data_IF_043238584840
#
_entry.id   IF_043238584840
#
_cell.length_a   1.000
_cell.length_b   1.000
_cell.length_c   1.000
_cell.angle_alpha   90.00
_cell.angle_beta   90.00
_cell.angle_gamma   90.00
#
_symmetry.space_group_name_H-M   'P 1'
#
loop_
_entity.id
_entity.type
_entity.pdbx_description
1 polymer ?
#
# COMPACT_ATOMS: atom_id res chain seq x y z
N UNK A 1 -6.18 -36.67 -3.40
CA UNK A 1 -4.40 -37.27 -3.84
C UNK A 1 -3.45 -36.23 -4.03
N UNK A 2 -3.71 -34.97 -3.06
CA UNK A 2 -2.89 -34.15 -2.80
C UNK A 2 -2.28 -33.77 -1.41
N UNK A 3 -1.91 -34.76 -0.39
CA UNK A 3 -2.03 -34.56 0.76
C UNK A 3 -0.70 -35.81 1.76
N UNK A 4 0.26 -35.64 0.98
CA UNK A 4 1.51 -36.22 1.86
C UNK A 4 2.32 -36.03 0.77
N UNK A 5 2.93 -36.05 -0.74
CA UNK A 5 3.68 -35.52 -1.66
C UNK A 5 4.22 -34.62 -1.86
N UNK A 6 3.82 -33.69 -1.29
CA UNK A 6 3.91 -31.71 -1.84
C UNK A 6 4.76 -31.16 -1.51
N UNK A 7 5.82 -31.42 -0.73
CA UNK A 7 7.15 -30.61 0.50
C UNK A 7 8.46 -30.56 -0.94
N UNK A 8 8.18 -31.11 -1.68
CA UNK A 8 9.68 -31.44 -3.00
C UNK A 8 9.65 -31.39 -4.25
N UNK A 9 8.19 -31.74 -4.58
CA UNK A 9 8.33 -31.73 -6.17
C UNK A 9 7.98 -30.41 -7.10
N UNK A 10 7.51 -29.39 -6.42
CA UNK A 10 7.61 -28.05 -6.81
C UNK A 10 9.28 -27.61 -7.74
N UNK A 11 10.00 -28.45 -7.15
CA UNK A 11 11.56 -27.90 -6.90
C UNK A 11 11.82 -28.67 -8.94
N UNK A 12 11.61 -29.65 -9.21
CA UNK A 12 11.35 -30.04 -10.80
C UNK A 12 10.69 -29.41 -11.49
N UNK A 13 11.43 -29.02 -12.74
CA UNK A 13 10.78 -28.18 -13.65
C UNK A 13 9.80 -28.44 -14.77
N UNK A 14 9.86 -29.83 -14.96
CA UNK A 14 9.06 -30.90 -15.63
C UNK A 14 7.97 -31.13 -14.56
N UNK A 15 7.83 -31.09 -13.38
CA UNK A 15 6.59 -31.16 -12.99
C UNK A 15 5.52 -30.32 -12.37
N UNK A 16 6.66 -29.17 -12.21
CA UNK A 16 6.05 -27.47 -12.32
C UNK A 16 5.17 -27.04 -12.96
N UNK A 17 5.62 -27.89 -14.77
CA UNK A 17 5.41 -27.26 -15.59
C UNK A 17 4.22 -27.99 -16.43
N UNK A 18 4.15 -29.53 -16.07
CA UNK A 18 2.88 -30.05 -15.91
C UNK A 18 1.92 -29.78 -15.00
N UNK A 19 1.94 -29.53 -13.55
CA UNK A 19 1.02 -29.10 -12.89
C UNK A 19 0.45 -27.74 -13.30
N UNK A 20 1.06 -26.77 -13.86
CA UNK A 20 0.19 -25.64 -14.28
C UNK A 20 -0.37 -25.81 -15.43
N UNK A 21 -0.37 -26.48 -16.71
CA UNK A 21 -0.77 -26.80 -17.27
C UNK A 21 -1.72 -27.75 -17.14
N UNK A 22 -2.13 -28.95 -16.65
CA UNK A 22 -2.98 -29.45 -15.83
C UNK A 22 -4.25 -28.26 -15.26
N UNK A 23 -3.76 -27.27 -14.15
CA UNK A 23 -4.16 -26.32 -13.63
C UNK A 23 -4.77 -25.45 -14.79
N UNK A 24 -4.11 -25.03 -16.09
CA UNK A 24 -4.62 -24.48 -16.61
C UNK A 24 -5.98 -25.12 -17.69
N UNK A 25 -5.41 -26.13 -18.24
CA UNK A 25 -7.01 -26.73 -18.92
C UNK A 25 -7.88 -27.13 -18.11
N UNK A 26 -8.12 -27.24 -16.93
CA UNK A 26 -8.98 -27.42 -15.99
C UNK A 26 -9.45 -26.43 -15.05
N UNK A 27 -8.98 -25.32 -15.35
CA UNK A 27 -9.47 -23.99 -14.72
C UNK A 27 -11.01 -23.78 -14.26
N UNK A 28 -11.61 -23.91 -15.43
CA UNK A 28 -12.95 -23.28 -15.69
C UNK A 28 -13.90 -24.81 -14.53
N UNK A 29 -13.29 -26.07 -14.35
CA UNK A 29 -13.82 -26.99 -14.07
C UNK A 29 -13.67 -26.68 -12.27
N UNK A 30 -12.63 -26.42 -11.68
CA UNK A 30 -11.76 -25.89 -10.51
C UNK A 30 -12.72 -24.63 -9.92
N UNK A 31 -13.37 -23.79 -10.59
CA UNK A 31 -14.10 -22.47 -10.59
C UNK A 31 -15.42 -22.88 -10.18
N UNK A 32 -15.78 -24.08 -11.02
CA UNK A 32 -17.20 -24.28 -10.87
C UNK A 32 -17.70 -25.51 -9.73
N UNK A 33 -16.59 -26.31 -9.70
CA UNK A 33 -17.02 -27.27 -9.20
C UNK A 33 -16.46 -27.57 -7.47
N UNK A 34 -15.03 -26.69 -7.24
CA UNK A 34 -14.38 -26.34 -6.23
C UNK A 34 -14.38 -25.38 -6.15
N UNK A 35 -14.32 -24.26 -5.82
CA UNK A 35 -14.06 -22.53 -5.98
C UNK A 35 -13.83 -22.28 -4.96
N UNK A 36 -13.26 -23.85 -3.54
CA UNK A 36 -12.30 -23.06 -2.36
C UNK A 36 -10.98 -23.66 -2.66
N UNK A 37 -11.17 -24.85 -3.48
CA UNK A 37 -9.89 -25.67 -3.09
C UNK A 37 -8.53 -25.09 -3.96
N UNK A 38 -8.68 -24.62 -5.27
CA UNK A 38 -7.26 -23.84 -5.86
C UNK A 38 -6.53 -22.70 -4.63
N UNK A 39 -7.75 -21.50 -4.14
CA UNK A 39 -6.96 -21.11 -3.08
C UNK A 39 -6.31 -21.46 -2.27
N UNK A 40 -6.70 -22.41 -1.61
CA UNK A 40 -6.05 -23.09 -0.93
C UNK A 40 -4.44 -23.40 -0.69
N UNK A 41 -4.43 -23.86 -2.01
CA UNK A 41 -3.06 -23.97 -2.47
C UNK A 41 -2.22 -22.89 -2.84
N UNK A 42 -2.57 -21.59 -2.78
CA UNK A 42 -1.90 -20.49 -3.64
C UNK A 42 -0.41 -20.47 -2.34
N UNK A 43 0.20 -20.97 -1.21
CA UNK A 43 1.66 -20.94 -1.03
C UNK A 43 2.06 -21.86 -1.45
N UNK A 44 2.10 -23.30 -2.01
CA UNK A 44 2.68 -23.94 -3.01
C UNK A 44 2.81 -23.63 -4.22
N UNK A 45 1.99 -23.02 -5.30
CA UNK A 45 1.62 -21.94 -6.04
C UNK A 45 3.16 -21.11 -6.16
N UNK A 46 3.01 -20.44 -5.09
CA UNK A 46 4.05 -19.25 -5.21
C UNK A 46 5.08 -19.90 -4.16
N UNK A 47 5.52 -21.18 -4.28
CA UNK A 47 6.52 -21.83 -3.68
C UNK A 47 7.46 -21.93 -5.45
N UNK A 48 6.44 -22.58 -5.98
CA UNK A 48 6.69 -23.18 -7.34
C UNK A 48 7.11 -21.95 -8.18
N UNK A 49 6.74 -20.84 -8.15
CA UNK A 49 6.98 -20.01 -9.15
C UNK A 49 8.21 -18.97 -8.58
N UNK A 50 8.48 -19.36 -7.45
CA UNK A 50 9.43 -18.72 -7.00
C UNK A 50 10.64 -19.65 -6.87
N UNK A 51 10.60 -20.87 -7.31
CA UNK A 51 11.95 -22.06 -7.36
C UNK A 51 12.09 -21.68 -9.01
N UNK A 52 10.76 -21.64 -9.83
CA UNK A 52 11.26 -22.08 -11.53
C UNK A 52 11.63 -20.68 -11.88
N UNK A 53 11.49 -19.48 -11.82
CA UNK A 53 11.54 -18.42 -12.11
C UNK A 53 10.75 -17.89 -13.32
N UNK A 54 10.98 -17.01 -14.64
CA UNK A 54 10.20 -16.33 -15.43
C UNK A 54 9.80 -17.38 -16.92
N UNK A 55 10.26 -18.61 -16.20
CA UNK A 55 10.05 -19.43 -17.59
C UNK A 55 8.22 -19.96 -17.08
N UNK A 56 7.78 -19.62 -16.26
CA UNK A 56 6.83 -20.05 -15.90
C UNK A 56 5.57 -19.25 -15.42
N UNK A 57 6.61 -17.77 -15.88
CA UNK A 57 5.63 -16.90 -15.15
C UNK A 57 3.96 -16.67 -16.04
N UNK A 58 3.90 -16.86 -17.31
CA UNK A 58 3.34 -16.76 -18.59
C UNK A 58 1.57 -17.59 -17.77
N UNK A 59 1.91 -18.92 -17.99
CA UNK A 59 1.12 -20.04 -17.64
C UNK A 59 0.24 -19.43 -16.08
N UNK A 60 1.67 -19.23 -15.27
CA UNK A 60 1.17 -19.19 -14.03
C UNK A 60 0.01 -17.62 -13.41
N UNK A 61 0.41 -16.27 -14.54
CA UNK A 61 -0.50 -15.49 -14.93
C UNK A 61 -1.42 -15.97 -15.36
N UNK A 62 -2.02 -16.97 -15.61
CA UNK A 62 -3.22 -17.43 -15.95
C UNK A 62 -4.35 -18.34 -15.14
N UNK A 63 -3.60 -18.61 -14.07
CA UNK A 63 -3.81 -19.48 -13.45
C UNK A 63 -4.51 -18.44 -11.93
N UNK A 64 -3.04 -17.06 -11.91
CA UNK A 64 -3.56 -16.58 -10.57
C UNK A 64 -4.38 -15.94 -10.34
N UNK A 65 -5.72 -15.46 -11.32
CA UNK A 65 -7.07 -14.48 -10.72
C UNK A 65 -7.71 -15.83 -10.11
N UNK A 66 -7.69 -16.97 -10.45
CA UNK A 66 -8.42 -18.45 -9.79
C UNK A 66 -7.65 -18.64 -8.23
N UNK A 67 -6.42 -17.98 -8.26
CA UNK A 67 -6.46 -17.98 -6.54
C UNK A 67 -6.92 -16.99 -5.68
N UNK A 68 -7.68 -15.96 -6.61
CA UNK A 68 -8.27 -14.85 -5.40
C UNK A 68 -9.81 -15.18 -5.00
N UNK A 69 -9.75 -15.66 -3.87
CA UNK A 69 -11.11 -15.69 -3.31
C UNK A 69 -11.51 -15.02 -1.49
N UNK A 70 -12.49 -14.86 -1.44
CA UNK A 70 -12.39 -14.27 -0.08
C UNK A 70 -12.36 -14.80 0.86
N UNK A 71 -11.66 -16.16 1.04
CA UNK A 71 -10.80 -16.40 2.03
C UNK A 71 -9.33 -15.98 1.87
N UNK A 72 -8.88 -15.65 0.65
CA UNK A 72 -7.36 -16.19 -0.03
C UNK A 72 -7.04 -14.47 -0.12
N UNK A 73 -7.51 -13.58 -0.29
CA UNK A 73 -7.86 -12.38 -0.93
C UNK A 73 -6.57 -11.65 0.00
N UNK A 74 -6.70 -11.50 1.39
CA UNK A 74 -6.03 -10.57 2.51
C UNK A 74 -4.97 -11.51 2.77
N UNK A 75 -5.11 -12.74 3.27
CA UNK A 75 -3.51 -13.46 2.81
C UNK A 75 -2.24 -13.24 2.15
N UNK A 76 -3.17 -13.28 0.92
CA UNK A 76 -2.20 -13.79 -0.52
C UNK A 76 -1.27 -12.29 -0.41
N UNK A 77 -2.14 -11.04 -0.17
CA UNK A 77 -0.81 -9.76 -0.32
C UNK A 77 -0.29 -9.73 0.01
N UNK A 78 0.03 -10.30 1.48
CA UNK A 78 1.71 -10.27 2.32
C UNK A 78 2.61 -11.02 1.65
N UNK A 79 2.00 -12.78 1.34
CA UNK A 79 2.79 -13.02 0.08
C UNK A 79 3.50 -12.85 -0.89
N UNK A 80 2.66 -12.26 -1.70
CA UNK A 80 3.47 -11.59 -2.79
C UNK A 80 3.84 -10.49 -2.63
N UNK A 81 4.10 -9.51 -1.14
CA UNK A 81 5.02 -8.54 -0.81
C UNK A 81 6.54 -9.37 -0.23
N UNK A 82 6.31 -10.30 0.64
CA UNK A 82 7.31 -11.16 0.62
C UNK A 82 8.38 -12.31 0.07
N UNK A 83 7.84 -12.00 -1.72
CA UNK A 83 8.07 -13.06 -2.63
C UNK A 83 9.86 -13.04 -2.41
N UNK A 84 10.53 -12.20 -2.78
CA UNK A 84 11.70 -11.77 -2.36
C UNK A 84 12.02 -12.62 -1.26
N UNK A 85 11.43 -12.66 -0.71
CA UNK A 85 11.95 -12.82 1.16
C UNK A 85 12.27 -14.86 0.98
N UNK A 86 10.93 -14.96 0.38
CA UNK A 86 10.61 -16.70 -0.15
C UNK A 86 11.57 -17.42 -0.91
N UNK A 87 11.99 -16.23 -1.72
CA UNK A 87 13.46 -17.26 -2.49
C UNK A 87 14.99 -16.81 -1.82
N UNK A 88 14.86 -15.91 -1.38
CA UNK A 88 16.18 -16.16 -0.29
C UNK A 88 16.01 -17.48 0.61
N UNK A 89 15.26 -17.59 1.11
CA UNK A 89 14.69 -18.63 2.37
C UNK A 89 14.46 -20.13 1.61
N UNK A 90 14.40 -20.07 0.05
CA UNK A 90 14.16 -21.10 -0.85
C UNK A 90 16.07 -21.77 -1.34
N UNK A 91 16.86 -20.73 -1.28
CA UNK A 91 17.94 -20.60 -1.97
C UNK A 91 18.80 -20.78 -0.38
N UNK A 92 18.55 -20.60 0.86
CA UNK A 92 19.33 -20.77 2.11
C UNK A 92 19.19 -22.61 2.04
N UNK A 93 18.04 -23.00 2.22
CA UNK A 93 17.41 -24.49 2.48
C UNK A 93 18.65 -25.37 1.37
N UNK A 94 18.87 -24.69 0.35
CA UNK A 94 19.36 -25.64 -0.92
C UNK A 94 21.17 -25.08 -0.23
N UNK A 95 21.15 -24.47 0.14
CA UNK A 95 22.78 -24.40 0.55
C UNK A 95 23.24 -25.24 1.39
N UNK A 96 22.17 -25.64 2.44
CA UNK A 96 22.37 -26.32 3.86
C UNK A 96 21.70 -27.42 3.26
N UNK A 97 21.39 -28.35 2.46
CA UNK A 97 20.29 -29.45 2.64
C UNK A 97 20.80 -30.18 1.60
N UNK A 98 22.16 -29.20 0.15
CA UNK A 98 22.32 -30.06 -0.58
C UNK A 98 20.95 -29.93 -1.72
N UNK A 99 20.78 -30.36 -2.89
CA UNK A 99 19.70 -30.52 -3.93
C UNK A 99 19.01 -30.70 -3.38
N UNK A 100 17.38 -29.72 -3.36
CA UNK A 100 16.09 -29.83 -3.05
C UNK A 100 15.51 -31.26 -3.78
N UNK A 101 15.94 -31.67 -5.23
CA UNK A 101 15.78 -32.98 -5.31
C UNK A 101 16.18 -34.07 -4.45
N UNK A 102 15.00 -34.10 -3.81
CA UNK A 102 14.99 -35.89 -3.09
C UNK A 102 15.27 -35.52 -1.41
N UNK A 103 15.72 -34.81 -1.08
CA UNK A 103 15.66 -34.32 0.43
C UNK A 103 14.38 -33.68 1.48
N UNK A 104 14.06 -34.80 2.15
CA UNK A 104 12.60 -34.12 2.48
C UNK A 104 12.93 -33.09 3.37
N UNK A 105 12.06 -31.83 3.60
CA UNK A 105 12.70 -30.71 4.58
C UNK A 105 11.96 -31.53 6.36
N UNK A 106 11.41 -32.48 6.75
CA UNK A 106 11.65 -33.44 7.31
C UNK A 106 13.06 -33.61 8.45
N UNK A 107 14.11 -33.69 7.56
CA UNK A 107 15.30 -33.90 8.25
C UNK A 107 15.98 -32.78 8.95
N UNK A 108 15.67 -31.66 8.80
CA UNK A 108 15.87 -30.19 9.50
C UNK A 108 15.41 -30.48 11.11
N UNK A 109 13.85 -31.34 11.18
CA UNK A 109 13.66 -31.73 12.23
C UNK A 109 14.23 -33.39 12.88
N UNK A 110 15.63 -32.97 12.82
CA UNK A 110 16.71 -34.03 13.62
C UNK A 110 16.39 -33.33 14.69
N UNK A 111 16.12 -33.44 15.67
CA UNK A 111 15.89 -32.75 16.96
C UNK A 111 17.14 -33.35 17.89
N UNK A 112 17.92 -32.59 18.64
CA UNK A 112 19.10 -33.23 19.05
C UNK A 112 18.63 -33.96 20.51
N UNK A 113 17.50 -34.09 20.90
CA UNK A 113 16.11 -35.29 21.70
C UNK A 113 16.62 -36.25 21.22
N UNK A 114 17.02 -37.12 19.71
CA UNK A 114 17.26 -38.65 20.07
C UNK A 114 19.02 -39.10 20.40
N UNK A 115 19.42 -37.77 19.94
CA UNK A 115 20.95 -38.05 20.28
C UNK A 115 21.28 -37.85 21.98
N UNK A 116 20.66 -37.04 22.21
CA UNK A 116 21.08 -37.07 24.20
C UNK A 116 20.30 -37.88 24.59
N UNK A 117 19.46 -38.38 24.12
CA UNK A 117 18.89 -39.20 24.97
C UNK A 117 19.72 -40.94 24.74
N UNK A 118 19.79 -41.20 23.31
CA UNK A 118 21.22 -42.03 23.04
C UNK A 118 22.53 -41.92 23.84
N UNK A 119 22.52 -40.90 23.70
CA UNK A 119 23.80 -40.32 24.78
C UNK A 119 23.90 -40.71 26.59
N UNK A 120 22.79 -40.46 27.01
CA UNK A 120 22.40 -40.32 27.79
C UNK A 120 21.99 -42.09 28.30
N UNK A 121 21.19 -42.69 27.52
CA UNK A 121 21.07 -44.21 27.51
C UNK A 121 22.77 -45.42 27.67
N UNK A 122 23.26 -44.56 26.52
CA UNK A 122 25.19 -45.08 27.03
C UNK A 122 25.89 -44.52 27.95
N UNK A 123 25.31 -43.87 28.80
CA UNK A 123 25.83 -43.30 29.90
C UNK A 123 25.45 -44.19 31.23
N UNK A 124 24.05 -43.99 31.32
CA UNK A 124 23.43 -45.32 32.04
C UNK A 124 23.80 -46.60 31.98
N UNK A 125 24.33 -46.91 30.93
CA UNK A 125 24.57 -48.52 30.54
C UNK A 125 26.08 -48.62 30.91
N UNK A 126 27.36 -47.45 30.72
CA UNK A 126 27.94 -47.95 30.65
C UNK A 126 29.33 -47.06 31.50
N UNK A 127 28.37 -46.26 32.25
CA UNK A 127 29.16 -46.23 34.03
C UNK A 127 29.87 -44.74 33.76
N UNK A 128 30.71 -44.34 31.96
CA UNK A 128 31.76 -43.69 32.14
C UNK A 128 31.39 -41.98 32.15
N UNK A 129 31.88 -41.27 33.49
CA UNK A 129 31.07 -39.77 33.47
C UNK A 129 32.43 -39.41 32.37
N UNK A 130 31.92 -38.61 31.44
CA UNK A 130 33.10 -37.41 30.86
C UNK A 130 33.69 -36.39 31.66
N UNK A 131 35.09 -37.01 31.38
CA UNK A 131 36.22 -36.16 32.52
C UNK A 131 36.05 -34.65 31.86
N UNK A 132 36.03 -34.17 32.75
CA UNK A 132 36.36 -32.36 32.64
C UNK A 132 37.90 -32.25 31.58
N UNK A 133 38.01 -31.74 30.44
CA UNK A 133 39.13 -32.01 29.48
C UNK A 133 39.25 -30.97 28.35
N UNK A 134 40.28 -29.68 29.25
CA UNK A 134 40.18 -28.50 28.64
C UNK A 134 40.76 -28.77 27.10
N UNK A 135 41.16 -28.72 25.83
CA UNK A 135 41.77 -28.41 24.91
C UNK A 135 41.50 -27.88 23.73
N UNK A 136 42.42 -26.18 23.55
CA UNK A 136 41.83 -25.20 22.33
C UNK A 136 41.84 -25.90 21.44
N UNK A 137 40.54 -25.05 20.66
CA UNK A 137 40.31 -25.12 18.95
C UNK A 137 40.17 -23.30 18.61
N UNK A 138 40.88 -22.57 18.98
CA UNK A 138 40.66 -21.20 17.91
C UNK A 138 40.44 -21.49 16.14
N UNK A 139 39.18 -21.58 16.39
CA UNK A 139 38.56 -21.59 14.93
C UNK A 139 37.82 -20.40 14.87
N UNK A 140 38.06 -19.59 13.95
CA UNK A 140 37.51 -18.48 13.70
C UNK A 140 35.73 -19.08 13.00
N UNK A 141 35.05 -18.72 13.56
CA UNK A 141 33.49 -19.31 13.03
C UNK A 141 33.10 -18.09 12.37
N UNK A 142 33.08 -17.70 11.56
CA UNK A 142 32.70 -17.53 10.17
C UNK A 142 31.19 -17.46 11.11
N UNK A 143 30.35 -16.06 11.19
CA UNK A 143 28.85 -16.46 11.04
C UNK A 143 27.92 -17.28 10.56
N UNK A 144 28.27 -18.51 11.07
CA UNK A 144 26.75 -19.12 10.73
C UNK A 144 25.80 -18.94 11.77
N UNK A 145 24.52 -18.41 10.90
CA UNK A 145 23.34 -18.63 11.19
C UNK A 145 22.79 -19.33 11.31
N UNK A 146 21.94 -20.11 12.01
CA UNK A 146 21.76 -21.38 12.42
C UNK A 146 20.53 -21.57 11.61
N UNK A 147 20.53 -22.62 10.33
CA UNK A 147 19.31 -23.08 9.69
C UNK A 147 17.72 -23.19 10.65
N UNK A 148 18.48 -23.72 12.03
CA UNK A 148 17.24 -23.51 13.11
C UNK A 148 16.50 -22.14 13.38
N UNK A 149 16.86 -21.07 12.32
CA UNK A 149 16.09 -19.73 12.91
C UNK A 149 14.26 -19.98 12.30
N UNK A 150 13.93 -20.01 14.01
CA UNK A 150 11.85 -20.83 13.51
C UNK A 150 11.40 -19.65 12.70
N UNK A 151 11.86 -18.49 12.39
CA UNK A 151 11.35 -17.54 11.48
C UNK A 151 11.14 -17.82 9.90
N UNK A 152 12.43 -18.85 9.66
CA UNK A 152 12.28 -19.45 7.85
C UNK A 152 11.42 -20.51 8.09
N UNK A 153 11.26 -21.56 9.28
CA UNK A 153 10.94 -22.95 8.98
C UNK A 153 9.49 -22.02 9.18
N UNK A 154 8.62 -21.28 9.72
CA UNK A 154 7.34 -20.70 9.90
C UNK A 154 7.48 -19.67 8.26
N UNK A 155 8.48 -19.39 7.65
CA UNK A 155 8.37 -19.04 5.94
C UNK A 155 8.63 -20.18 5.34
N UNK A 156 8.37 -22.11 5.38
CA UNK A 156 8.49 -22.71 4.70
C UNK A 156 7.62 -23.96 4.89
N UNK A 157 6.79 -23.49 6.04
CA UNK A 157 5.60 -24.50 6.94
C UNK A 157 4.57 -24.49 5.20
N UNK A 158 4.05 -25.47 5.36
CA UNK A 158 3.31 -25.79 4.70
C UNK A 158 1.65 -25.64 5.20
N UNK A 159 1.41 -24.26 5.15
CA UNK A 159 0.55 -23.48 5.64
C UNK A 159 -1.07 -23.41 4.97
N UNK A 160 -1.57 -24.08 5.28
CA UNK A 160 -3.15 -24.85 5.23
C UNK A 160 -3.74 -24.20 6.56
N UNK A 161 -2.78 -23.40 7.57
CA UNK A 161 -3.73 -22.69 8.46
C UNK A 161 -3.37 -21.50 8.54
N UNK A 162 -3.06 -21.02 7.42
CA UNK A 162 -3.00 -19.10 7.26
C UNK A 162 -2.15 -18.67 8.00
N UNK A 163 -1.42 -17.72 7.11
CA UNK A 163 -0.16 -16.90 7.51
C UNK A 163 -0.26 -16.05 8.71
N UNK A 164 1.48 -16.25 9.41
CA UNK A 164 1.03 -15.40 10.53
C UNK A 164 1.95 -14.36 10.44
N UNK A 165 1.24 -13.15 11.21
CA UNK A 165 1.79 -12.11 10.81
C UNK A 165 3.13 -11.24 10.89
N UNK A 166 4.08 -11.62 9.46
CA UNK A 166 5.55 -12.01 9.71
C UNK A 166 6.55 -10.48 10.09
N UNK A 167 6.94 -10.23 11.24
CA UNK A 167 7.81 -9.38 12.20
C UNK A 167 9.22 -8.64 11.30
N UNK A 168 9.37 -7.92 9.95
CA UNK A 168 9.94 -7.90 9.21
C UNK A 168 11.09 -6.99 9.65
N UNK A 169 10.95 -6.26 11.57
CA UNK A 169 11.57 -5.73 11.95
C UNK A 169 12.37 -6.73 13.21
N UNK A 170 12.36 -8.16 12.90
CA UNK A 170 12.79 -9.22 13.67
C UNK A 170 14.81 -8.49 13.19
N UNK A 171 15.45 -8.67 14.18
CA UNK A 171 17.13 -8.95 13.84
C UNK A 171 17.85 -10.03 13.05
N UNK A 172 16.69 -11.30 12.93
CA UNK A 172 17.51 -12.38 12.16
C UNK A 172 16.39 -11.38 10.72
N UNK A 173 15.41 -11.70 10.67
CA UNK A 173 15.02 -11.15 9.30
C UNK A 173 16.17 -9.67 8.74
N UNK A 174 16.46 -8.36 9.39
CA UNK A 174 17.33 -7.50 9.04
C UNK A 174 18.82 -8.16 8.75
N UNK A 175 19.38 -9.60 9.35
CA UNK A 175 20.42 -9.95 9.35
C UNK A 175 20.50 -10.46 7.69
N UNK A 176 19.74 -11.48 7.50
CA UNK A 176 18.79 -12.07 6.38
C UNK A 176 19.39 -11.09 4.83
N UNK A 177 18.24 -9.77 5.30
CA UNK A 177 18.27 -9.20 3.99
C UNK A 177 19.84 -8.45 3.80
N UNK A 178 20.35 -8.22 4.89
CA UNK A 178 21.34 -7.46 4.76
C UNK A 178 22.37 -8.75 3.92
N UNK A 179 22.11 -9.89 4.37
CA UNK A 179 23.32 -10.88 3.99
C UNK A 179 22.96 -11.14 2.64
N UNK A 180 22.07 -11.22 2.07
CA UNK A 180 20.89 -11.66 0.44
C UNK A 180 21.70 -9.82 -0.21
N UNK A 181 21.89 -9.18 0.25
CA UNK A 181 22.34 -7.73 -0.30
C UNK A 181 23.73 -7.64 -0.79
N UNK A 182 24.72 -8.23 0.49
CA UNK A 182 25.84 -8.37 0.68
C UNK A 182 26.85 -9.23 -0.91
N UNK A 183 25.82 -10.79 -0.52
CA UNK A 183 26.12 -11.78 -1.58
C UNK A 183 25.92 -10.84 -3.22
N UNK A 184 26.22 -11.71 -4.14
CA UNK A 184 26.19 -11.25 -5.55
C UNK A 184 24.46 -12.00 -6.02
N UNK A 185 23.48 -10.88 -6.36
CA UNK A 185 22.19 -11.70 -6.41
C UNK A 185 22.36 -12.26 -7.30
N UNK A 186 21.06 -13.62 -7.04
CA UNK A 186 20.89 -14.73 -7.57
C UNK A 186 19.89 -14.47 -8.41
N UNK A 187 20.36 -15.11 -9.90
CA UNK A 187 19.65 -14.73 -11.19
C UNK A 187 18.05 -15.23 -10.93
N UNK A 188 17.51 -16.27 -10.10
CA UNK A 188 16.54 -16.31 -9.32
C UNK A 188 15.61 -14.63 -8.70
N UNK A 189 16.10 -14.49 -7.76
CA UNK A 189 15.91 -13.27 -7.28
C UNK A 189 15.58 -12.14 -8.20
N UNK A 190 16.63 -11.83 -9.21
CA UNK A 190 16.49 -10.38 -10.11
C UNK A 190 15.13 -11.18 -11.05
N UNK A 191 15.15 -12.16 -11.21
CA UNK A 191 13.80 -12.43 -11.65
C UNK A 191 12.68 -12.36 -11.06
N UNK A 192 12.56 -12.74 -10.17
CA UNK A 192 11.48 -12.38 -9.24
C UNK A 192 10.87 -11.11 -8.82
N UNK A 193 12.10 -9.88 -8.68
CA UNK A 193 11.77 -8.69 -8.29
C UNK A 193 11.42 -8.38 -9.39
N UNK A 194 11.51 -8.44 -10.93
CA UNK A 194 11.05 -7.96 -12.13
C UNK A 194 8.87 -8.60 -12.27
N UNK A 195 8.54 -9.82 -11.62
CA UNK A 195 7.96 -10.33 -11.80
C UNK A 195 6.93 -9.90 -10.50
N UNK A 196 7.44 -9.84 -9.38
CA UNK A 196 6.15 -9.43 -8.58
C UNK A 196 5.34 -8.13 -8.53
N UNK A 197 6.08 -7.23 -9.17
CA UNK A 197 4.76 -6.35 -9.55
C UNK A 197 4.21 -6.05 -10.90
N UNK A 198 4.66 -6.97 -11.62
CA UNK A 198 3.34 -7.63 -12.54
C UNK A 198 2.31 -8.52 -11.70
N UNK A 199 2.67 -9.56 -11.33
CA UNK A 199 1.49 -10.23 -10.21
C UNK A 199 0.96 -9.24 -9.41
N UNK A 200 1.64 -8.36 -9.01
CA UNK A 200 0.62 -7.17 -8.14
C UNK A 200 -0.08 -6.72 -9.18
N UNK A 201 -0.13 -6.09 -10.20
CA UNK A 201 -0.80 -5.63 -11.43
C UNK A 201 -2.04 -6.25 -11.87
N UNK A 202 -1.84 -7.42 -11.23
CA UNK A 202 -3.34 -8.85 -11.87
C UNK A 202 -3.93 -8.56 -10.43
N UNK A 203 -3.50 -8.82 -9.66
CA UNK A 203 -4.20 -8.98 -8.16
C UNK A 203 -4.58 -8.29 -8.00
N UNK A 204 -4.31 -6.79 -8.44
CA UNK A 204 -4.94 -5.35 -8.00
C UNK A 204 -6.13 -4.76 -8.74
N UNK A 205 -6.05 -5.57 -10.36
CA UNK A 205 -6.76 -5.53 -11.39
C UNK A 205 -8.26 -6.70 -10.89
N UNK A 206 -7.87 -7.70 -10.45
CA UNK A 206 -9.08 -8.48 -10.19
C UNK A 206 -9.87 -8.04 -8.99
N UNK A 207 -8.82 -7.53 -8.04
CA UNK A 207 -9.92 -6.55 -6.84
C UNK A 207 -10.34 -5.78 -6.73
N UNK A 208 -10.17 -4.69 -8.20
CA UNK A 208 -10.86 -3.68 -8.33
C UNK A 208 -11.78 -4.19 -9.15
N UNK A 209 -11.98 -5.29 -9.71
CA UNK A 209 -13.59 -5.87 -11.14
C UNK A 209 -14.42 -6.76 -10.01
N UNK A 210 -13.90 -7.64 -8.89
CA UNK A 210 -14.46 -8.87 -8.45
C UNK A 210 -14.49 -8.92 -7.05
N UNK A 211 -13.62 -7.74 -6.28
CA UNK A 211 -13.80 -8.69 -4.85
C UNK A 211 -14.14 -7.01 -4.16
N UNK A 212 -15.47 -7.62 -3.32
CA UNK A 212 -16.61 -6.86 -2.65
C UNK A 212 -15.48 -5.60 -2.17
N UNK A 213 -16.14 -4.77 -1.36
CA UNK A 213 -16.10 -3.05 -0.55
C UNK A 213 -15.43 -3.51 0.34
N UNK A 214 -16.09 -4.39 1.20
CA UNK A 214 -15.09 -4.60 2.95
C UNK A 214 -14.09 -5.35 2.70
N UNK A 215 -13.65 -6.39 1.64
CA UNK A 215 -12.44 -6.65 1.94
C UNK A 215 -11.30 -5.83 1.43
N UNK A 216 -11.51 -4.98 0.48
CA UNK A 216 -10.87 -3.41 -0.29
C UNK A 216 -10.35 -2.80 0.87
N UNK A 217 -11.40 -2.68 1.66
CA UNK A 217 -10.85 -1.61 2.94
C UNK A 217 -10.34 -2.39 3.72
N UNK A 218 -10.49 -3.81 4.22
CA UNK A 218 -9.09 -3.83 5.02
C UNK A 218 -7.94 -3.78 4.30
N UNK A 219 -7.70 -4.13 3.04
CA UNK A 219 -6.56 -4.74 2.51
C UNK A 219 -5.70 -2.59 2.48
N UNK A 220 -6.29 -1.76 2.03
CA UNK A 220 -5.89 -0.64 2.41
C UNK A 220 -4.88 -0.08 3.90
N UNK A 221 -5.13 -0.46 5.23
CA UNK A 221 -4.66 0.10 5.89
C UNK A 221 -3.33 -1.25 5.63
N UNK A 222 -3.31 -2.52 5.23
CA UNK A 222 -1.99 -3.26 4.87
C UNK A 222 -0.93 -2.91 3.74
N UNK A 223 -1.97 -2.18 3.26
CA UNK A 223 -0.98 -1.35 1.70
C UNK A 223 -0.31 -0.55 2.48
N UNK A 224 -0.65 0.48 3.54
CA UNK A 224 -0.27 1.50 3.92
C UNK A 224 1.11 1.41 4.85
N UNK A 225 1.09 0.23 5.84
CA UNK A 225 1.80 -0.57 6.73
C UNK A 225 3.28 -0.91 5.79
N UNK A 226 2.85 -1.90 4.42
CA UNK A 226 4.14 -2.55 3.81
C UNK A 226 4.62 -1.42 2.68
N UNK A 227 3.97 -0.35 2.81
CA UNK A 227 4.24 1.01 1.89
C UNK A 227 6.35 1.56 2.57
N UNK A 228 6.50 1.03 3.86
CA UNK A 228 7.01 1.54 4.10
C UNK A 228 8.34 0.42 4.60
N UNK A 229 7.88 -0.89 4.25
CA UNK A 229 8.44 -2.20 4.90
C UNK A 229 8.27 -2.93 3.34
N UNK A 230 9.61 -3.04 2.89
CA UNK A 230 9.84 -3.58 1.49
C UNK A 230 11.13 -3.71 1.17
N UNK A 231 11.33 -5.21 0.34
CA UNK A 231 12.45 -5.70 0.21
C UNK A 231 13.53 -4.80 -0.42
N UNK A 232 14.65 -4.09 0.07
CA UNK A 232 15.75 -3.09 -0.12
C UNK A 232 16.32 -3.46 -1.55
N UNK A 233 15.85 -3.17 -2.53
CA UNK A 233 16.18 -2.65 -3.98
C UNK A 233 15.46 -1.26 -4.68
N UNK A 234 15.96 -0.73 -5.47
CA UNK A 234 15.67 0.76 -5.43
C UNK A 234 14.36 0.12 -6.54
N UNK A 235 15.10 0.12 -8.02
CA UNK A 235 13.87 -0.38 -8.85
C UNK A 235 12.36 -0.89 -8.13
N UNK A 236 12.44 -2.00 -7.47
CA UNK A 236 11.85 -2.81 -6.85
C UNK A 236 10.83 -2.54 -6.38
N UNK A 237 11.40 -1.25 -5.11
CA UNK A 237 10.51 -0.42 -4.07
C UNK A 237 9.98 0.97 -5.37
N UNK A 238 10.71 1.84 -5.81
CA UNK A 238 9.44 2.14 -7.01
C UNK A 238 8.74 1.55 -7.45
N UNK A 239 9.06 0.50 -8.11
CA UNK A 239 7.71 -0.12 -9.00
C UNK A 239 6.57 -0.70 -7.99
N UNK A 240 6.84 -1.13 -7.02
CA UNK A 240 5.85 -1.66 -6.21
C UNK A 240 5.14 -0.90 -5.31
N UNK A 241 5.85 0.47 -4.65
CA UNK A 241 5.11 1.48 -4.09
C UNK A 241 4.37 2.91 -5.49
N UNK A 242 4.73 2.31 -6.57
CA UNK A 242 3.45 3.11 -7.20
C UNK A 242 2.34 2.57 -7.83
N UNK A 243 2.04 1.29 -7.69
CA UNK A 243 1.31 0.15 -7.69
C UNK A 243 0.50 0.00 -6.56
N UNK A 244 1.26 0.29 -5.13
CA UNK A 244 0.07 0.54 -3.87
C UNK A 244 -0.75 2.14 -4.39
N UNK A 245 0.18 2.72 -4.45
CA UNK A 245 -0.38 3.89 -4.35
C UNK A 245 -1.35 4.00 -5.63
N UNK A 246 -1.34 3.69 -6.54
CA UNK A 246 -2.07 3.69 -8.13
C UNK A 246 -3.63 2.89 -7.45
N UNK A 247 -3.01 1.96 -6.76
CA UNK A 247 -4.59 0.69 -6.60
C UNK A 247 -5.37 1.65 -5.38
N UNK A 248 -4.70 2.14 -3.97
CA UNK A 248 -5.27 2.79 -3.15
C UNK A 248 -6.26 4.12 -3.54
N UNK A 249 -5.61 5.00 -4.22
CA UNK A 249 -6.18 5.93 -5.21
C UNK A 249 -7.67 5.31 -5.99
N UNK A 250 -7.34 4.38 -6.84
CA UNK A 250 -8.48 4.11 -7.71
C UNK A 250 -9.10 3.47 -6.40
N UNK A 251 -9.09 2.62 -5.46
CA UNK A 251 -10.42 2.15 -4.07
C UNK A 251 -10.66 2.95 -4.00
N UNK A 252 -9.79 4.41 -3.44
CA UNK A 252 -11.34 5.54 -2.53
C UNK A 252 -11.68 6.18 -3.87
N UNK A 253 -11.44 6.29 -5.08
CA UNK A 253 -12.07 7.09 -6.31
C UNK A 253 -13.67 5.61 -6.13
N UNK A 254 -13.28 4.75 -6.33
CA UNK A 254 -14.28 3.70 -6.32
C UNK A 254 -15.58 3.79 -5.67
N UNK A 255 -14.94 4.02 -4.04
CA UNK A 255 -15.61 3.75 -3.12
C UNK A 255 -14.88 4.94 -2.16
N UNK A 256 -15.47 6.25 -1.78
CA UNK A 256 -15.57 6.95 -1.30
C UNK A 256 -15.04 7.10 0.22
N UNK A 257 -16.35 6.23 0.52
CA UNK A 257 -16.59 6.05 1.89
C UNK A 257 -15.45 5.26 2.80
N UNK A 258 -14.63 4.94 2.43
CA UNK A 258 -13.28 3.87 2.67
C UNK A 258 -12.65 5.34 3.58
N UNK A 259 -12.50 6.09 3.64
CA UNK A 259 -11.80 7.61 3.66
C UNK A 259 -12.26 7.62 5.25
N UNK A 260 -13.48 7.92 5.11
CA UNK A 260 -14.10 7.83 6.20
C UNK A 260 -14.03 6.86 7.43
N UNK A 261 -14.62 5.29 6.88
CA UNK A 261 -14.09 4.06 7.83
C UNK A 261 -12.61 3.96 8.10
N UNK A 262 -11.50 4.21 7.38
CA UNK A 262 -10.42 4.11 7.32
C UNK A 262 -9.77 5.61 8.07
N UNK A 263 -9.87 6.67 8.70
CA UNK A 263 -9.69 7.98 9.27
C UNK A 263 -8.56 8.10 10.14
N UNK A 264 -8.47 7.00 11.15
CA UNK A 264 -7.09 6.30 12.14
C UNK A 264 -6.34 6.30 11.11
N UNK A 265 -5.87 5.11 10.43
CA UNK A 265 -5.21 4.95 9.79
C UNK A 265 -4.52 5.61 8.75
N UNK A 266 -5.30 6.58 8.08
CA UNK A 266 -4.75 7.71 7.28
C UNK A 266 -4.27 8.39 8.22
N UNK A 267 -4.74 8.90 9.37
CA UNK A 267 -4.11 9.97 10.02
C UNK A 267 -3.01 9.63 11.15
N UNK A 268 -2.77 8.36 11.27
CA UNK A 268 -1.41 7.74 11.92
C UNK A 268 -0.38 7.79 10.92
N UNK A 269 -0.74 7.69 9.04
CA UNK A 269 0.15 7.85 8.31
C UNK A 269 0.64 9.29 7.95
N UNK A 270 -0.39 10.33 8.01
CA UNK A 270 0.13 11.67 7.69
C UNK A 270 1.21 11.94 9.05
N UNK A 271 1.08 11.90 10.42
CA UNK A 271 1.70 12.09 11.77
C UNK A 271 2.90 11.26 11.32
N UNK A 272 3.32 10.23 10.74
CA UNK A 272 4.71 9.28 10.97
C UNK A 272 5.15 10.16 9.57
N UNK A 273 4.44 10.99 8.63
CA UNK A 273 5.30 11.80 7.47
C UNK A 273 5.69 12.78 7.49
N UNK A 274 5.37 13.86 9.31
CA UNK A 274 6.09 14.98 9.44
C UNK A 274 7.96 14.35 10.28
N UNK A 275 7.74 13.38 10.59
CA UNK A 275 9.14 12.72 11.30
C UNK A 275 9.58 12.72 10.20
N UNK A 276 9.52 11.31 8.94
CA UNK A 276 10.13 10.99 8.45
C UNK A 276 9.94 11.28 6.71
N UNK A 277 10.87 12.01 5.79
CA UNK A 277 10.75 12.26 4.32
C UNK A 277 10.62 11.38 3.77
N UNK A 278 11.07 10.33 3.89
CA UNK A 278 10.54 8.84 3.14
C UNK A 278 9.11 8.54 3.19
N UNK A 279 8.63 9.01 4.09
CA UNK A 279 7.11 8.43 4.24
C UNK A 279 6.12 9.07 3.75
N UNK A 280 6.94 10.84 2.95
CA UNK A 280 6.08 12.03 2.40
C UNK A 280 5.32 11.40 1.65
N UNK A 281 6.02 10.64 0.79
CA UNK A 281 5.07 10.63 -0.50
C UNK A 281 3.50 10.14 -0.69
N UNK A 282 3.38 9.12 0.09
CA UNK A 282 2.11 8.18 0.62
C UNK A 282 1.22 9.03 1.28
N UNK A 283 2.25 10.05 2.13
CA UNK A 283 0.77 11.39 2.88
C UNK A 283 0.75 12.22 1.94
N UNK A 284 0.85 12.48 0.79
CA UNK A 284 0.60 13.52 0.03
C UNK A 284 -0.57 12.77 -0.47
N UNK A 285 -0.97 11.80 -1.38
CA UNK A 285 -1.98 10.90 -1.80
C UNK A 285 -2.50 10.64 -1.20
N UNK A 286 -2.62 10.57 0.44
CA UNK A 286 -3.60 10.51 1.34
C UNK A 286 -4.34 11.92 1.51
N UNK A 287 -3.21 13.26 1.67
CA UNK A 287 -3.89 14.05 1.65
C UNK A 287 -4.90 14.82 0.77
N UNK A 288 -4.25 14.26 -0.49
CA UNK A 288 -4.86 14.46 -1.59
C UNK A 288 -6.44 13.84 -1.75
N UNK A 289 -6.53 12.36 -1.47
CA UNK A 289 -7.63 11.25 -1.40
C UNK A 289 -8.62 12.13 -0.35
N UNK A 290 -8.27 12.71 0.56
CA UNK A 290 -9.15 13.49 1.66
C UNK A 290 -9.85 14.56 0.87
N UNK A 291 -8.87 15.49 0.41
CA UNK A 291 -9.49 16.67 -0.44
C UNK A 291 -10.56 16.23 -1.18
N UNK A 292 -10.27 15.39 -2.03
CA UNK A 292 -10.69 15.25 -3.33
C UNK A 292 -11.95 14.41 -2.98
N UNK A 293 -12.18 13.53 -2.14
CA UNK A 293 -13.32 12.85 -1.71
C UNK A 293 -14.56 13.27 -0.49
N UNK A 294 -13.62 14.73 -0.13
CA UNK A 294 -14.79 15.21 0.88
C UNK A 294 -14.68 14.61 2.25
N UNK A 295 -13.12 13.82 2.63
CA UNK A 295 -13.47 13.25 3.67
C UNK A 295 -14.40 11.83 4.14
N UNK A 296 -15.01 11.25 2.85
CA UNK A 296 -15.26 9.96 2.87
C UNK A 296 -17.04 10.69 1.93
N UNK A 297 -17.51 11.68 1.54
CA UNK A 297 -18.98 11.89 0.72
C UNK A 297 -19.67 12.51 1.71
N UNK A 298 -20.85 13.23 1.54
CA UNK A 298 -21.65 13.85 1.61
C UNK A 298 -22.16 13.12 3.22
N UNK A 299 -22.29 11.99 2.90
CA UNK A 299 -23.11 11.34 4.31
C UNK A 299 -22.12 11.35 5.63
N UNK A 300 -20.82 11.56 5.10
CA UNK A 300 -19.48 11.32 6.70
C UNK A 300 -19.48 12.85 7.36
N UNK A 301 -20.18 13.61 7.31
CA UNK A 301 -19.60 15.13 8.02
C UNK A 301 -18.93 14.77 9.11
N UNK A 302 -18.93 14.16 9.83
CA UNK A 302 -18.57 13.92 11.43
C UNK A 302 -16.51 12.91 11.07
N UNK A 303 -16.62 12.22 10.17
CA UNK A 303 -15.70 11.85 9.85
C UNK A 303 -14.79 12.82 9.33
N UNK A 304 -15.59 13.89 8.31
CA UNK A 304 -15.04 15.07 7.87
C UNK A 304 -14.36 16.15 8.55
N UNK A 305 -14.81 16.36 9.61
CA UNK A 305 -14.72 16.86 10.74
C UNK A 305 -13.49 16.20 11.35
N UNK A 306 -13.37 15.54 12.06
CA UNK A 306 -11.97 14.66 12.58
C UNK A 306 -10.73 14.69 11.65
N UNK A 307 -11.01 14.94 10.75
CA UNK A 307 -10.19 14.57 9.62
C UNK A 307 -9.59 16.03 9.39
N UNK A 308 -10.16 17.07 9.41
CA UNK A 308 -9.96 17.96 9.72
C UNK A 308 -9.54 18.97 10.33
N UNK A 309 -9.79 18.61 11.59
CA UNK A 309 -9.07 18.71 12.57
C UNK A 309 -7.70 18.17 12.78
N UNK A 310 -7.93 17.10 12.69
CA UNK A 310 -6.48 16.14 12.46
C UNK A 310 -5.39 16.96 11.37
N UNK A 311 -5.76 17.58 10.33
CA UNK A 311 -5.23 18.08 9.23
C UNK A 311 -4.84 19.58 9.64
N UNK A 312 -5.49 20.45 10.32
CA UNK A 312 -5.58 21.58 11.05
C UNK A 312 -4.59 21.48 12.25
N UNK A 313 -4.35 20.20 13.34
CA UNK A 313 -3.28 20.37 14.10
C UNK A 313 -2.00 20.51 13.23
N UNK A 314 -1.67 19.07 12.28
CA UNK A 314 -0.28 19.05 11.74
C UNK A 314 -0.18 20.48 10.70
N UNK A 315 -1.09 21.13 10.65
CA UNK A 315 -0.49 22.58 9.90
C UNK A 315 -0.15 23.70 11.03
N UNK A 316 -0.59 23.66 12.45
CA UNK A 316 0.03 24.72 13.20
C UNK A 316 0.69 23.98 13.93
N UNK A 317 0.96 22.75 14.32
CA UNK A 317 2.71 22.02 14.55
C UNK A 317 3.40 22.14 13.85
N UNK A 318 3.46 22.33 12.64
CA UNK A 318 4.43 22.60 11.83
C UNK A 318 4.48 24.45 11.64
N UNK A 319 3.39 25.16 12.09
CA UNK A 319 4.02 26.75 11.98
C UNK A 319 4.57 27.41 13.79
N UNK A 320 4.46 26.37 14.28
CA UNK A 320 4.77 26.56 15.62
C UNK A 320 6.38 25.81 15.96
N UNK A 321 6.53 24.64 15.17
CA UNK A 321 7.99 24.40 14.87
C UNK A 321 8.96 25.68 14.00
N UNK A 322 8.16 26.18 13.25
CA UNK A 322 8.93 27.35 12.11
C UNK A 322 8.96 28.58 13.23
N UNK A 323 8.10 28.42 14.07
CA UNK A 323 8.57 29.77 14.79
C UNK A 323 9.68 30.09 16.01
N UNK A 324 9.80 28.43 16.61
CA UNK A 324 10.51 28.48 17.96
C UNK A 324 11.85 27.99 17.48
N UNK A 325 12.46 28.02 16.18
CA UNK A 325 13.53 27.86 15.87
C UNK A 325 14.41 26.75 16.29
N UNK A 326 13.92 26.19 17.07
CA UNK A 326 13.85 24.49 17.98
C UNK A 326 14.50 23.62 16.88
N UNK A 327 15.02 23.79 15.49
CA UNK A 327 15.39 22.60 15.27
C UNK A 327 16.69 23.30 14.09
N UNK A 328 17.60 23.74 14.91
CA UNK A 328 19.24 24.12 14.94
C UNK A 328 19.50 23.43 15.47
N UNK A 329 19.85 21.92 15.00
CA UNK A 329 20.73 20.97 15.27
C UNK A 329 21.89 21.40 14.56
N UNK A 330 22.67 22.09 15.35
CA UNK A 330 24.33 22.86 14.70
C UNK A 330 24.58 21.58 14.22
N UNK A 331 25.12 20.79 12.88
CA UNK A 331 25.84 20.27 12.41
C UNK A 331 25.81 19.45 10.93
N UNK A 332 26.75 20.29 10.18
CA UNK A 332 27.04 20.19 8.80
C UNK A 332 26.43 19.25 7.79
N UNK A 333 25.23 19.42 7.89
CA UNK A 333 23.59 18.73 6.54
C UNK A 333 22.87 19.71 6.07
N UNK A 334 23.60 20.47 5.29
CA UNK A 334 22.73 21.48 4.66
C UNK A 334 21.88 21.28 3.51
N UNK A 335 22.26 19.89 3.05
CA UNK A 335 21.97 19.76 1.94
C UNK A 335 20.26 18.44 2.01
N UNK A 336 20.61 17.74 2.97
CA UNK A 336 19.41 17.02 3.74
C UNK A 336 18.40 17.89 4.97
N UNK A 337 19.09 18.94 5.54
CA UNK A 337 18.14 19.73 6.52
C UNK A 337 16.92 20.57 4.95
N UNK A 338 17.53 21.08 3.85
CA UNK A 338 16.99 21.37 2.51
C UNK A 338 16.09 20.54 2.55
N UNK A 339 16.23 19.51 2.02
CA UNK A 339 15.55 18.39 1.80
C UNK A 339 14.19 17.77 2.16
N UNK A 340 14.61 18.02 3.49
CA UNK A 340 13.39 17.95 5.06
C UNK A 340 12.50 19.06 4.98
N UNK A 341 12.48 20.35 4.95
CA UNK A 341 11.88 21.53 4.66
C UNK A 341 11.50 21.54 3.45
N UNK A 342 12.34 21.42 2.18
CA UNK A 342 11.16 21.43 1.23
C UNK A 342 10.17 20.39 0.96
N UNK A 343 10.10 19.37 1.54
CA UNK A 343 9.28 17.45 1.68
C UNK A 343 8.16 18.69 2.59
N UNK A 344 8.37 18.83 3.92
CA UNK A 344 7.49 19.56 4.63
C UNK A 344 6.77 20.85 4.00
N UNK A 345 7.62 21.42 3.38
CA UNK A 345 6.67 22.43 2.67
C UNK A 345 5.62 21.72 1.75
N UNK A 346 6.05 20.54 0.96
CA UNK A 346 5.09 20.38 0.14
C UNK A 346 4.00 19.39 0.75
N UNK A 347 4.23 18.47 2.08
CA UNK A 347 2.76 18.44 3.14
C UNK A 347 1.85 19.31 3.31
N UNK A 348 2.56 20.45 3.38
CA UNK A 348 1.49 21.93 4.33
C UNK A 348 1.04 21.92 3.09
N UNK A 349 1.58 22.52 1.83
CA UNK A 349 0.43 22.62 0.45
C UNK A 349 -0.58 21.97 -0.26
N UNK A 350 -0.47 20.64 0.22
CA UNK A 350 -1.43 19.44 0.30
C UNK A 350 -2.38 19.69 1.23
N UNK A 351 -1.74 19.73 2.52
CA UNK A 351 -2.59 19.71 4.08
C UNK A 351 -3.88 21.31 3.67
N UNK A 352 -3.45 22.15 3.37
CA UNK A 352 -3.56 23.64 2.93
C UNK A 352 -5.05 23.10 2.17
N UNK A 353 -4.82 22.61 0.78
CA UNK A 353 -5.47 21.83 -0.35
C UNK A 353 -6.59 21.21 -0.22
N UNK A 354 -6.47 20.28 1.40
CA UNK A 354 -7.15 19.53 1.21
C UNK A 354 -7.86 20.24 2.25
N UNK A 355 -7.74 20.98 3.26
CA UNK A 355 -8.51 21.51 4.16
C UNK A 355 -9.71 22.89 3.31
N UNK A 356 -9.01 23.22 2.35
CA UNK A 356 -9.82 23.99 1.58
C UNK A 356 -10.82 23.46 0.51
N UNK A 357 -10.34 22.27 0.06
CA UNK A 357 -11.43 20.96 -0.69
C UNK A 357 -12.16 20.49 0.45
N UNK A 358 -12.20 20.05 1.52
CA UNK A 358 -12.98 19.72 2.73
C UNK A 358 -13.87 20.79 3.17
N UNK A 359 -13.46 21.86 3.12
CA UNK A 359 -14.56 23.04 3.40
C UNK A 359 -15.42 23.32 2.25
N UNK A 360 -15.09 23.46 1.43
CA UNK A 360 -15.82 23.72 -0.07
C UNK A 360 -17.04 22.49 -0.22
N UNK A 361 -16.44 21.44 0.41
CA UNK A 361 -17.52 20.46 0.58
C UNK A 361 -18.68 20.10 1.52
N UNK A 362 -17.94 20.83 2.78
CA UNK A 362 -18.35 20.55 3.81
C UNK A 362 -18.60 22.07 4.71
N UNK A 363 -19.72 22.78 4.41
CA UNK A 363 -19.93 24.20 4.10
C UNK A 363 -19.72 24.53 5.67
N UNK A 364 -20.05 23.48 6.67
CA UNK A 364 -19.76 23.69 7.77
C UNK A 364 -18.19 24.02 8.25
N UNK A 365 -17.70 23.82 8.02
CA UNK A 365 -16.09 23.81 7.90
C UNK A 365 -15.65 24.88 7.34
N UNK A 366 -16.41 25.92 6.43
CA UNK A 366 -15.51 27.02 6.13
C UNK A 366 -15.64 28.39 7.12
N UNK A 367 -15.92 28.10 8.20
CA UNK A 367 -15.61 29.60 8.99
C UNK A 367 -14.36 29.40 9.30
N UNK A 368 -14.26 27.78 9.85
CA UNK A 368 -13.19 27.49 10.98
C UNK A 368 -11.81 27.09 9.59
N UNK A 369 -11.66 26.79 8.59
CA UNK A 369 -10.93 26.70 7.20
C UNK A 369 -10.25 28.13 7.19
N UNK A 370 -11.04 29.43 6.85
CA UNK A 370 -11.09 30.31 6.88
C UNK A 370 -10.47 30.98 8.06
N UNK A 371 -10.52 31.02 9.01
CA UNK A 371 -9.47 31.06 10.43
C UNK A 371 -8.35 29.96 10.09
N UNK A 372 -8.26 29.11 10.06
CA UNK A 372 -6.71 28.18 10.10
C UNK A 372 -6.15 28.89 8.84
N UNK A 373 -6.32 29.28 7.33
CA UNK A 373 -5.33 29.64 6.59
C UNK A 373 -4.79 31.04 6.94
N UNK A 374 -6.02 32.04 7.25
CA UNK A 374 -5.72 32.92 7.82
C UNK A 374 -4.57 33.47 8.95
N UNK A 375 -4.26 32.17 9.77
CA UNK A 375 -3.33 32.60 10.94
C UNK A 375 -1.99 31.69 10.01
N UNK A 376 -1.91 30.75 8.78
CA UNK A 376 -0.90 30.83 8.15
C UNK A 376 -0.13 31.93 7.44
N UNK A 377 -1.49 32.46 6.34
CA UNK A 377 -1.31 33.59 5.75
C UNK A 377 -0.15 35.36 6.65
N UNK A 378 -1.31 35.19 7.70
CA UNK A 378 -0.61 36.08 8.69
C UNK A 378 0.47 35.30 9.70
N UNK A 379 0.91 34.36 9.82
CA UNK A 379 2.00 33.95 9.88
C UNK A 379 3.17 34.02 9.21
N UNK A 380 4.58 34.90 9.34
CA UNK A 380 6.11 34.69 8.39
C UNK A 380 6.20 33.34 8.42
N UNK A 381 5.59 32.74 7.33
CA UNK A 381 6.43 31.32 7.52
C UNK A 381 7.29 31.37 6.47
N UNK A 382 8.75 30.68 6.48
CA UNK A 382 9.52 30.94 5.68
C UNK A 382 9.50 30.62 4.36
N UNK A 383 8.42 29.42 4.24
CA UNK A 383 8.36 28.96 2.73
C UNK A 383 7.09 30.03 1.55
N UNK A 384 7.66 30.50 0.73
CA UNK A 384 6.40 31.27 -0.22
C UNK A 384 5.73 30.28 -0.72
N UNK A 385 6.04 29.36 -1.15
CA UNK A 385 4.64 28.42 -1.73
C UNK A 385 3.87 28.04 -0.58
N UNK A 386 4.01 27.86 0.44
CA UNK A 386 2.77 27.44 1.76
C UNK A 386 2.18 28.58 2.03
N UNK A 387 2.54 29.92 2.00
CA UNK A 387 2.66 31.36 1.80
C UNK A 387 1.36 31.42 0.67
N UNK A 388 1.63 31.38 -0.33
CA UNK A 388 1.29 32.10 -1.57
C UNK A 388 -0.17 31.01 -1.58
N UNK A 389 -0.19 29.73 -1.39
CA UNK A 389 -1.17 28.93 -1.85
C UNK A 389 -2.17 29.21 -0.09
N UNK A 390 -2.11 29.35 0.86
CA UNK A 390 -2.65 30.00 1.74
C UNK A 390 -3.62 30.66 1.58
N UNK A 391 -2.89 32.05 1.20
CA UNK A 391 -3.33 33.17 0.65
C UNK A 391 -4.51 33.24 -0.62
N UNK A 392 -4.20 32.71 -1.62
CA UNK A 392 -5.04 31.98 -2.47
C UNK A 392 -6.15 31.46 -2.53
N UNK A 393 -6.22 30.59 -1.16
CA UNK A 393 -7.10 30.03 -0.81
C UNK A 393 -8.30 30.45 0.07
N UNK A 394 -7.88 31.66 0.77
CA UNK A 394 -8.13 32.24 1.26
C UNK A 394 -9.27 33.46 0.78
N UNK A 395 -8.76 34.21 -0.60
CA UNK A 395 -9.18 34.38 -1.64
C UNK A 395 -10.04 33.77 -2.30
N UNK A 396 -10.08 32.57 -2.41
CA UNK A 396 -10.79 31.54 -3.09
C UNK A 396 -11.87 31.16 -2.46
N UNK A 397 -12.05 30.87 -1.05
CA UNK A 397 -13.17 30.66 -0.12
C UNK A 397 -13.98 31.98 -0.06
N UNK A 398 -13.84 33.16 -0.04
CA UNK A 398 -14.97 34.22 -0.19
C UNK A 398 -16.07 34.15 -0.82
N UNK A 399 -15.81 33.18 -2.10
CA UNK A 399 -16.63 32.78 -2.95
C UNK A 399 -17.46 31.45 -2.95
N UNK A 400 -18.36 30.94 -2.20
CA UNK A 400 -18.58 29.45 -2.60
C UNK A 400 -18.95 29.10 -3.70
N UNK A 401 -19.31 30.15 -4.85
CA UNK A 401 -19.42 29.27 -6.01
C UNK A 401 -18.56 29.46 -7.12
N UNK A 402 -17.58 30.60 -7.26
CA UNK A 402 -15.90 29.58 -7.54
C UNK A 402 -15.53 28.69 -7.05
N UNK A 403 -15.26 29.02 -5.30
CA UNK A 403 -14.63 27.83 -5.04
C UNK A 403 -15.58 26.25 -5.50
N UNK A 404 -16.49 26.31 -5.54
CA UNK A 404 -17.52 24.73 -5.63
C UNK A 404 -16.92 24.84 -7.13
N UNK A 405 -16.64 25.44 -7.88
CA UNK A 405 -16.09 25.28 -9.53
C UNK A 405 -15.05 24.82 -9.51
N UNK A 406 -13.82 25.12 -8.86
CA UNK A 406 -12.62 24.96 -8.93
C UNK A 406 -12.00 24.03 -7.97
N UNK A 407 -12.62 23.66 -6.45
CA UNK A 407 -12.28 22.67 -5.67
C UNK A 407 -13.26 21.97 -5.34
N UNK A 408 -14.64 21.66 -6.14
CA UNK A 408 -15.63 20.95 -6.12
C UNK A 408 -15.36 19.54 -6.36
N UNK A 409 -16.08 18.37 -6.16
CA UNK A 409 -15.49 16.92 -6.04
C UNK A 409 -15.64 16.54 -8.37
N UNK A 410 -14.68 16.70 -8.57
CA UNK A 410 -14.70 15.77 -10.08
C UNK A 410 -15.65 15.23 -10.59
N UNK A 411 -16.82 14.46 -9.67
CA UNK A 411 -17.77 13.55 -10.26
C UNK A 411 -18.85 14.08 -9.38
N UNK A 412 -20.01 14.22 -9.94
CA UNK A 412 -21.00 14.52 -8.75
C UNK A 412 -21.25 13.39 -8.20
N UNK A 413 -22.08 12.85 -7.19
CA UNK A 413 -22.29 11.89 -6.03
C UNK A 413 -22.98 10.96 -6.30
N UNK A 414 -24.34 11.82 -7.68
CA UNK A 414 -25.41 11.17 -7.94
C UNK A 414 -25.62 12.31 -9.42
N UNK A 415 -26.20 11.06 -10.67
CA UNK A 415 -26.84 12.06 -11.85
C UNK A 415 -27.61 12.94 -11.41
N UNK A 416 -28.05 13.22 -10.96
CA UNK A 416 -29.61 14.01 -10.48
C UNK A 416 -28.85 15.08 -9.51
N UNK A 417 -27.58 15.53 -9.61
CA UNK A 417 -27.29 16.11 -8.38
C UNK A 417 -26.11 17.09 -8.99
N UNK A 418 -26.41 17.95 -9.97
CA UNK A 418 -26.27 19.37 -10.25
C UNK A 418 -25.13 20.11 -9.32
N UNK A 419 -24.13 20.30 -9.01
CA UNK A 419 -23.59 21.31 -8.40
C UNK A 419 -23.88 22.38 -8.33
N UNK A 420 -24.54 23.73 -7.62
CA UNK A 420 -25.09 24.82 -8.30
C UNK A 420 -23.61 25.73 -8.72
N UNK A 421 -23.22 25.99 -10.33
CA UNK A 421 -22.15 26.49 -10.54
C UNK A 421 -20.62 25.33 -10.93
N UNK A 422 -21.48 24.50 -11.64
CA UNK A 422 -20.29 23.65 -12.17
C UNK A 422 -20.59 23.78 -13.76
N UNK A 423 -19.89 24.38 -14.48
CA UNK A 423 -19.72 24.19 -15.86
C UNK A 423 -19.26 23.01 -16.11
N UNK A 424 -19.94 22.25 -16.95
CA UNK A 424 -19.33 21.21 -17.50
C UNK A 424 -18.85 21.63 -18.78
N UNK A 425 -17.24 21.46 -18.86
CA UNK A 425 -16.90 21.93 -19.81
C UNK A 425 -16.72 21.34 -21.19
N UNK A 426 -17.44 20.28 -20.48
CA UNK A 426 -17.36 19.39 -22.22
C UNK A 426 -18.60 19.57 -23.15
N UNK A 427 -19.97 20.22 -22.60
CA UNK A 427 -20.94 20.82 -23.06
C UNK A 427 -20.79 22.30 -23.29
N UNK A 428 -20.18 23.11 -23.23
CA UNK A 428 -19.40 24.49 -22.86
C UNK A 428 -19.68 24.78 -24.43
N UNK A 429 -19.71 23.92 -25.08
CA UNK A 429 -19.95 24.47 -26.89
C UNK A 429 -21.58 24.96 -27.10
N UNK A 430 -22.37 23.87 -26.69
CA UNK A 430 -24.18 24.09 -26.30
C UNK A 430 -25.15 24.19 -25.24
N UNK A 431 -24.32 24.35 -24.70
CA UNK A 431 -25.58 24.98 -23.46
C UNK A 431 -25.02 25.64 -22.10
N UNK A 432 -25.35 26.87 -21.90
CA UNK A 432 -24.53 27.81 -20.71
C UNK A 432 -25.73 27.78 -19.41
N UNK A 433 -25.98 26.95 -19.07
CA UNK A 433 -26.30 26.71 -17.72
C UNK A 433 -25.91 27.35 -16.98
N UNK A 434 -26.60 28.99 -16.88
CA UNK A 434 -26.20 30.14 -15.65
C UNK A 434 -27.39 29.94 -14.68
N UNK A 435 -27.41 29.42 -13.68
CA UNK A 435 -28.04 29.68 -12.35
C UNK A 435 -28.77 31.06 -11.87
N UNK A 436 -27.97 31.89 -12.60
CA UNK A 436 -28.32 33.11 -12.21
C UNK A 436 -29.64 33.80 -13.33
N UNK A 437 -30.74 34.19 -12.74
CA UNK A 437 -31.83 34.67 -12.66
C UNK A 437 -31.74 35.53 -13.79
N UNK A 438 -31.81 35.72 -14.76
CA UNK A 438 -31.56 36.89 -15.98
C UNK A 438 -33.21 37.62 -16.60
N UNK A 439 -34.26 36.87 -15.06
CA UNK A 439 -35.09 37.99 -14.44
C UNK A 439 -34.68 39.46 -14.23
N UNK A 440 -33.20 39.64 -13.72
CA UNK A 440 -32.75 40.72 -13.20
C UNK A 440 -32.32 41.54 -14.57
N UNK A 441 -31.98 41.42 -16.07
CA UNK A 441 -31.51 42.07 -17.05
C UNK A 441 -32.27 42.59 -17.84
N UNK A 442 -33.32 42.04 -17.93
CA UNK A 442 -34.26 42.93 -18.35
C UNK A 442 -35.76 43.09 -17.51
N UNK A 443 -36.53 44.22 -17.28
CA UNK A 443 -37.77 44.19 -16.95
C UNK A 443 -38.49 42.92 -17.12
N UNK A 444 -38.61 41.86 -17.30
CA UNK A 444 -40.09 40.97 -17.91
C UNK A 444 -40.51 40.12 -17.10
N UNK A 445 -40.82 39.97 -16.09
CA UNK A 445 -42.56 39.37 -15.08
C UNK A 445 -42.96 37.83 -16.02
N UNK A 446 -42.17 37.12 -15.26
CA UNK A 446 -42.65 35.70 -15.75
C UNK A 446 -41.73 34.51 -15.35
N UNK A 447 -42.35 33.06 -15.27
CA UNK A 447 -41.16 32.20 -14.91
C UNK A 447 -41.08 31.67 -16.75
N UNK A 448 -39.56 31.09 -17.04
CA UNK A 448 -39.17 30.83 -18.06
C UNK A 448 -39.39 29.28 -18.17
N UNK A 449 -40.43 29.48 -20.03
CA UNK A 449 -40.78 28.22 -20.51
C UNK A 449 -40.19 27.39 -21.26
N UNK A 450 -38.83 27.37 -21.22
CA UNK A 450 -37.93 26.37 -21.49
C UNK A 450 -36.87 27.21 -21.45
N UNK A 451 -35.80 26.45 -21.35
CA UNK A 451 -34.34 26.43 -21.33
C UNK A 451 -33.68 26.94 -22.84
N UNK A 452 -33.05 28.53 -22.16
CA UNK A 452 -32.62 29.40 -23.35
C UNK A 452 -31.35 28.87 -24.11
N UNK A 453 -31.32 29.07 -25.52
CA UNK A 453 -30.64 28.34 -26.45
C UNK A 453 -29.34 29.62 -27.01
N UNK A 454 -28.29 29.14 -27.02
CA UNK A 454 -27.15 30.40 -28.06
C UNK A 454 -28.07 31.40 -29.18
N UNK A 455 -29.00 30.60 -29.91
CA UNK A 455 -29.64 31.20 -31.20
C UNK A 455 -30.49 32.54 -30.27
N UNK A 456 -30.91 32.37 -29.36
CA UNK A 456 -32.05 32.94 -28.81
C UNK A 456 -31.32 34.74 -28.32
N UNK A 457 -30.03 34.90 -27.83
CA UNK A 457 -29.46 35.84 -27.59
C UNK A 457 -28.56 36.25 -28.72
N UNK A 458 -28.28 35.86 -29.64
CA UNK A 458 -27.88 36.28 -30.90
C UNK A 458 -29.07 37.15 -31.81
N UNK A 459 -28.99 38.46 -32.57
CA UNK A 459 -29.91 38.53 -33.53
C UNK A 459 -29.53 37.77 -34.44
N UNK A 460 -30.96 37.27 -35.61
CA UNK A 460 -30.99 36.91 -36.55
C UNK A 460 -30.46 37.62 -37.62
N UNK A 461 -29.35 37.65 -38.39
CA UNK A 461 -29.26 38.37 -39.68
C UNK A 461 -29.83 39.80 -39.99
#
# INVERSE_FOLDING_TARGET
>A
MFEPYGCSEFADPIVAEAVLEFLNANQNKFLTSFPTLLPQFFPLLLKLIAWNGEKLEKPFLKIFPALISPGSFLPLFPSLMDFPILVVALERVERCSGSLVGNSIASIQKSKAPEMLLALMDEAYTGSTIGDGGGDSESEDSNTLDVADPLFLELLKDENDGLSERHWNSPGMTAVIQAALNTAQSDRLKQLLNMTPRILDVYFSVALQVVNDSLICALIPLLMSRNSILFPNKDFCYKVRKRLLEFMLAAFQRSPAFIALLKKPIMDRLGEAYENPAKTELALQLCWAIGEHGGGGRSHKDAARELFESLELLLYENLLSSRLGLRQDSGDNSSGESFRRSSQSRLLCFVITAIAKLATYHRELLPRARVSLGKVARSRTSDSRVWTRAHDYLGLLSDPGVSLSILGPSKPASEDAHNPGTVDWSQGRNKMVAHIPFYILREQEGPPFHDFSFSDILPRR
#
